data_IF_080694249922
#
_entry.id   IF_080694249922
#
_cell.length_a   1.000
_cell.length_b   1.000
_cell.length_c   1.000
_cell.angle_alpha   90.00
_cell.angle_beta   90.00
_cell.angle_gamma   90.00
#
_symmetry.space_group_name_H-M   'P 1'
#
loop_
_entity.id
_entity.type
_entity.pdbx_description
1 polymer ?
#
# COMPACT_ATOMS: atom_id res chain seq x y z
N UNK A 1 0.37 5.22 22.37
CA UNK A 1 -0.55 5.12 20.80
C UNK A 1 -0.52 6.71 20.14
N UNK A 2 -0.07 7.92 20.32
CA UNK A 2 -0.40 8.77 19.64
C UNK A 2 0.81 9.01 18.55
N UNK A 3 2.06 8.26 18.15
CA UNK A 3 2.86 8.82 17.37
C UNK A 3 2.91 7.99 15.76
N UNK A 4 0.77 7.48 15.58
CA UNK A 4 0.84 6.98 13.88
C UNK A 4 -0.21 7.78 13.80
N UNK A 5 -0.41 8.67 14.07
CA UNK A 5 -1.21 9.33 13.61
C UNK A 5 -1.05 10.90 12.13
N UNK A 6 0.45 10.98 13.01
CA UNK A 6 1.27 11.76 11.50
C UNK A 6 1.36 11.11 10.60
N UNK A 7 1.97 9.24 10.71
CA UNK A 7 1.91 8.71 9.62
C UNK A 7 1.01 8.20 8.69
N UNK A 8 -0.22 8.24 9.09
CA UNK A 8 -1.82 8.21 8.81
C UNK A 8 -1.64 9.33 7.76
N UNK A 9 -1.58 10.68 8.23
CA UNK A 9 -1.73 11.70 7.27
C UNK A 9 -0.84 12.11 6.49
N UNK A 10 0.33 11.81 6.67
CA UNK A 10 1.35 11.78 5.59
C UNK A 10 1.39 10.38 4.62
N UNK A 11 1.66 9.76 4.85
CA UNK A 11 0.85 8.85 3.34
C UNK A 11 -0.25 8.39 2.85
N UNK A 12 -1.61 9.41 3.49
CA UNK A 12 -2.75 8.85 2.47
C UNK A 12 -2.21 10.57 2.06
N UNK A 13 -2.08 11.42 2.35
CA UNK A 13 -1.20 12.93 1.47
C UNK A 13 -0.31 12.52 -0.08
N UNK A 14 0.56 11.37 0.46
CA UNK A 14 1.43 11.27 -0.54
C UNK A 14 0.60 10.03 -1.67
N UNK A 15 -0.42 9.43 -1.06
CA UNK A 15 -0.91 8.44 -2.23
C UNK A 15 -2.43 8.62 -2.97
N UNK A 16 -2.95 10.07 -1.88
CA UNK A 16 -4.36 11.15 -2.50
C UNK A 16 -3.53 11.90 -3.23
N UNK A 17 -2.95 11.88 -4.20
CA UNK A 17 -2.72 13.73 -5.02
C UNK A 17 -4.57 13.57 -5.33
N UNK A 18 -4.61 14.85 -5.13
CA UNK A 18 -6.15 15.09 -5.62
C UNK A 18 -6.66 14.95 -7.14
N UNK A 19 -5.94 14.58 -8.01
CA UNK A 19 -6.17 14.10 -9.07
C UNK A 19 -5.90 12.79 -9.53
N UNK A 20 -5.50 11.73 -8.33
CA UNK A 20 -5.32 10.62 -8.81
C UNK A 20 -6.51 9.60 -8.07
N UNK A 21 -7.25 9.66 -7.65
CA UNK A 21 -8.74 9.44 -7.02
C UNK A 21 -8.40 7.90 -6.46
N UNK A 22 -7.49 7.45 -5.51
CA UNK A 22 -7.70 6.33 -4.92
C UNK A 22 -6.37 5.49 -5.47
N UNK A 23 -6.27 5.37 -7.09
CA UNK A 23 -5.30 4.71 -7.53
C UNK A 23 -4.26 4.27 -7.38
N UNK A 24 -2.99 5.05 -6.62
CA UNK A 24 -1.88 5.25 -6.05
C UNK A 24 -2.49 4.23 -4.51
N UNK A 25 -2.97 3.96 -3.85
CA UNK A 25 -3.77 3.64 -2.86
C UNK A 25 -3.62 1.58 -2.98
N UNK A 26 -4.90 1.88 -4.50
CA UNK A 26 -4.98 -0.13 -4.89
C UNK A 26 -4.05 -0.31 -5.59
N UNK A 27 -3.34 0.76 -6.51
CA UNK A 27 -1.42 0.18 -6.49
C UNK A 27 -0.53 -0.25 -5.64
N UNK A 28 -0.86 0.43 -4.47
CA UNK A 28 0.36 -0.01 -3.52
C UNK A 28 0.02 -0.85 -2.79
N UNK A 29 -1.59 -1.53 -2.66
CA UNK A 29 -2.13 -2.42 -1.96
C UNK A 29 -1.37 -3.96 -2.98
N UNK A 30 -1.82 -3.89 -4.23
CA UNK A 30 -1.78 -4.60 -5.13
C UNK A 30 -0.38 -5.06 -4.90
N UNK A 31 0.25 -3.91 -5.54
CA UNK A 31 2.13 -4.66 -5.10
C UNK A 31 2.80 -4.92 -3.93
N UNK A 32 2.27 -4.80 -3.02
CA UNK A 32 2.71 -4.83 -1.72
C UNK A 32 2.15 -6.18 -1.54
N UNK A 33 1.07 -6.83 -1.85
CA UNK A 33 0.24 -7.95 -2.05
C UNK A 33 1.38 -8.93 -2.96
N UNK A 34 1.24 -8.56 -4.36
CA UNK A 34 2.47 -9.52 -4.99
C UNK A 34 3.52 -9.59 -4.74
N UNK A 35 4.13 -8.49 -3.74
CA UNK A 35 5.70 -8.80 -3.77
C UNK A 35 5.31 -10.13 -2.36
N UNK A 36 4.80 -9.82 -1.68
CA UNK A 36 4.12 -11.18 -0.46
C UNK A 36 3.69 -12.57 -1.04
N UNK A 37 3.21 -12.21 -2.19
CA UNK A 37 3.14 -14.04 -2.37
C UNK A 37 4.34 -14.25 -3.02
N UNK A 38 5.15 -13.72 -3.24
CA UNK A 38 6.41 -14.11 -4.25
C UNK A 38 7.93 -13.64 -3.16
N UNK A 39 7.61 -13.85 -1.90
CA UNK A 39 8.14 -13.88 -1.04
C UNK A 39 9.19 -14.85 -0.27
N UNK A 40 8.94 -16.11 -1.16
CA UNK A 40 9.88 -17.20 -1.25
C UNK A 40 11.40 -16.90 -1.36
N UNK A 41 11.74 -16.42 -0.44
CA UNK A 41 13.12 -15.52 -0.61
C UNK A 41 13.99 -15.54 -1.61
N UNK A 42 14.17 -16.58 -2.45
CA UNK A 42 14.93 -16.22 -4.09
C UNK A 42 13.86 -15.82 -4.83
N UNK A 43 12.58 -15.61 -5.09
CA UNK A 43 11.87 -14.85 -6.00
C UNK A 43 11.00 -13.43 -5.74
N UNK A 44 12.09 -12.22 -5.80
CA UNK A 44 11.63 -11.25 -5.62
C UNK A 44 10.91 -10.78 -7.35
N UNK A 45 10.60 -10.09 -7.99
CA UNK A 45 9.93 -9.63 -9.00
C UNK A 45 10.75 -8.21 -9.32
N UNK A 46 10.21 -8.21 -10.75
CA UNK A 46 10.68 -6.56 -11.57
C UNK A 46 9.28 -6.07 -11.61
N UNK A 47 9.24 -4.71 -11.66
CA UNK A 47 8.05 -3.50 -11.59
C UNK A 47 7.50 -3.72 -13.56
N UNK A 48 8.08 -4.21 -14.02
CA UNK A 48 7.96 -4.42 -15.35
C UNK A 48 7.03 -5.76 -15.57
N UNK A 49 7.15 -6.78 -14.36
CA UNK A 49 6.19 -8.04 -13.99
C UNK A 49 4.79 -7.61 -13.85
N UNK A 50 4.82 -6.69 -12.96
CA UNK A 50 3.47 -6.50 -11.94
C UNK A 50 2.85 -5.63 -12.90
N UNK A 51 3.61 -4.50 -13.90
CA UNK A 51 2.69 -4.28 -15.18
C UNK A 51 2.12 -4.81 -15.76
N UNK A 52 2.86 -6.14 -16.49
CA UNK A 52 2.59 -6.69 -17.74
C UNK A 52 1.63 -7.48 -16.76
N UNK A 53 1.27 -7.86 -16.01
CA UNK A 53 0.49 -8.58 -15.26
C UNK A 53 -0.85 -7.74 -14.95
N UNK A 54 -0.68 -6.30 -14.84
CA UNK A 54 -1.91 -5.65 -14.20
C UNK A 54 -2.37 -4.58 -15.17
N UNK A 55 -1.80 -5.12 -16.60
CA UNK A 55 -1.18 -3.46 -17.64
C UNK A 55 -2.77 -2.95 -18.10
N UNK A 56 -4.08 -4.11 -18.29
CA UNK A 56 -5.59 -3.45 -18.20
C UNK A 56 -6.30 -2.38 -17.16
N UNK A 57 -5.64 -2.43 -15.86
CA UNK A 57 -6.02 -1.98 -14.67
C UNK A 57 -5.03 -0.95 -14.33
N UNK A 58 -3.82 -0.58 -14.62
CA UNK A 58 -2.65 0.34 -14.17
C UNK A 58 -2.06 0.78 -14.87
N UNK A 59 -2.00 2.06 -15.23
CA UNK A 59 -1.03 2.81 -16.17
C UNK A 59 0.21 2.76 -15.54
N UNK A 60 1.07 2.08 -16.46
CA UNK A 60 3.06 1.62 -16.35
C UNK A 60 3.17 3.07 -15.12
N UNK A 61 3.05 4.19 -15.49
CA UNK A 61 3.66 5.59 -15.15
C UNK A 61 3.43 5.48 -13.52
N UNK A 62 2.37 5.26 -13.36
CA UNK A 62 2.16 5.23 -11.94
C UNK A 62 2.59 4.24 -11.13
N UNK A 63 2.31 3.14 -11.81
CA UNK A 63 3.07 1.78 -11.23
C UNK A 63 4.43 2.53 -10.41
N UNK A 64 5.26 2.84 -11.46
CA UNK A 64 6.40 2.89 -11.05
C UNK A 64 6.48 4.50 -10.20
N UNK A 65 5.69 5.45 -10.11
CA UNK A 65 5.40 6.21 -8.95
C UNK A 65 5.08 5.78 -8.05
N UNK A 66 4.38 4.95 -7.62
CA UNK A 66 3.65 4.16 -6.47
C UNK A 66 4.82 3.66 -5.89
N UNK A 67 5.60 2.65 -6.58
CA UNK A 67 7.08 1.91 -6.06
C UNK A 67 8.14 2.39 -6.05
N UNK A 68 8.27 3.93 -6.46
CA UNK A 68 9.21 4.99 -5.43
C UNK A 68 8.87 5.16 -4.40
N UNK A 69 7.62 5.70 -4.22
CA UNK A 69 7.32 6.09 -3.08
C UNK A 69 7.24 4.68 -1.85
N UNK A 70 6.50 4.08 -2.59
CA UNK A 70 6.97 2.56 -1.47
C UNK A 70 8.50 2.11 -0.68
N UNK A 71 9.03 2.40 -1.48
CA UNK A 71 10.68 2.21 -1.42
C UNK A 71 11.53 3.57 -0.75
N UNK A 72 10.83 4.80 -0.80
CA UNK A 72 11.45 5.86 -0.47
C UNK A 72 10.77 5.83 1.31
N UNK A 73 9.23 5.00 1.27
CA UNK A 73 8.42 4.58 3.32
C UNK A 73 9.48 3.43 3.31
N UNK A 74 10.30 2.66 2.75
CA UNK A 74 11.38 1.20 3.34
C UNK A 74 10.30 0.10 3.13
N UNK A 75 8.74 0.03 2.64
CA UNK A 75 8.23 -1.25 2.58
C UNK A 75 8.49 -1.85 1.40
N UNK A 76 9.11 -1.36 0.35
CA UNK A 76 9.73 -2.01 -0.71
C UNK A 76 11.41 -1.58 -0.28
N UNK A 77 12.33 -2.96 -1.16
CA UNK A 77 13.45 -2.53 -1.50
C UNK A 77 13.81 -3.25 -2.97
N UNK A 78 14.70 -2.84 -3.47
CA UNK A 78 15.56 -3.01 -4.43
C UNK A 78 16.32 -3.79 -3.88
N UNK A 79 16.86 -5.15 -4.36
CA UNK A 79 17.89 -5.68 -4.35
C UNK A 79 19.04 -5.60 -5.58
N UNK A 80 20.25 -4.75 -5.41
CA UNK A 80 21.12 -5.00 -6.41
C UNK A 80 21.67 -6.24 -6.79
N UNK A 81 22.04 -6.96 -5.87
CA UNK A 81 22.73 -8.44 -6.22
C UNK A 81 21.29 -9.08 -7.04
N UNK A 82 20.46 -9.38 -6.95
CA UNK A 82 19.32 -9.87 -7.37
C UNK A 82 18.64 -9.34 -9.05
N UNK A 83 18.60 -7.71 -9.24
CA UNK A 83 18.34 -7.20 -9.52
C UNK A 83 16.53 -7.13 -9.22
N UNK A 84 15.83 -7.35 -8.45
CA UNK A 84 14.79 -7.80 -7.38
C UNK A 84 14.25 -7.10 -7.00
N UNK A 85 13.17 -6.92 -6.75
CA UNK A 85 12.25 -5.90 -5.68
C UNK A 85 11.51 -6.93 -4.85
N UNK A 86 11.61 -6.52 -3.33
CA UNK A 86 10.96 -7.28 -2.34
C UNK A 86 10.10 -6.77 -1.44
N UNK A 87 9.24 -7.27 -0.69
CA UNK A 87 8.65 -6.13 0.52
C UNK A 87 10.28 -6.03 1.25
N UNK A 88 10.25 -4.95 2.03
CA UNK A 88 11.84 -4.88 3.22
C UNK A 88 11.94 -5.30 4.14
N UNK A 89 12.59 -6.02 4.72
CA UNK A 89 13.21 -7.02 5.38
C UNK A 89 12.60 -6.09 6.69
N UNK A 90 12.80 -5.03 7.33
CA UNK A 90 12.05 -4.49 8.04
C UNK A 90 10.72 -4.12 8.18
N UNK A 91 9.83 -3.79 7.31
CA UNK A 91 8.59 -3.70 7.17
C UNK A 91 8.03 -5.22 6.61
N UNK A 92 8.33 -5.92 6.85
CA UNK A 92 8.19 -7.56 6.74
C UNK A 92 8.54 -8.30 8.06
N UNK A 93 9.48 -7.93 8.82
CA UNK A 93 9.36 -8.04 10.60
C UNK A 93 8.39 -7.65 11.07
N UNK A 94 8.26 -5.88 10.54
CA UNK A 94 7.42 -5.42 11.52
C UNK A 94 5.75 -5.55 10.87
N UNK A 95 6.17 -6.60 10.13
CA UNK A 95 4.95 -6.93 8.96
C UNK A 95 3.48 -7.22 9.45
N UNK A 96 3.54 -8.13 10.55
CA UNK A 96 2.50 -8.54 11.30
C UNK A 96 1.66 -7.81 12.27
N UNK A 97 2.46 -7.16 12.82
CA UNK A 97 1.81 -5.58 12.96
C UNK A 97 1.44 -4.35 11.95
N UNK A 98 2.38 -4.40 10.94
CA UNK A 98 2.04 -2.81 10.29
C UNK A 98 1.04 -3.20 8.84
N UNK A 99 1.12 -4.65 8.90
CA UNK A 99 0.64 -5.18 7.54
C UNK A 99 -1.16 -5.29 8.12
N UNK A 100 -1.29 -6.02 9.20
CA UNK A 100 -2.49 -6.02 9.44
C UNK A 100 -3.02 -4.61 10.06
N UNK A 101 -2.36 -3.42 10.95
CA UNK A 101 -2.73 -1.94 11.04
C UNK A 101 -2.64 -1.27 9.37
N UNK A 102 -2.10 -1.61 8.32
CA UNK A 102 -2.73 -1.12 7.31
C UNK A 102 -4.11 -1.72 6.60
N UNK A 103 -4.34 -2.64 6.59
CA UNK A 103 -5.19 -3.78 6.39
C UNK A 103 -6.47 -2.74 7.42
N UNK A 104 -6.06 -2.94 8.85
CA UNK A 104 -6.89 -2.05 9.64
C UNK A 104 -7.28 -0.48 9.24
N UNK A 105 -6.18 0.34 9.20
CA UNK A 105 -6.46 1.41 8.24
C UNK A 105 -7.10 1.34 7.39
N UNK A 106 -6.82 0.91 5.88
CA UNK A 106 -7.41 0.48 5.11
C UNK A 106 -9.34 0.70 5.18
N UNK A 107 -9.37 -0.64 6.15
CA UNK A 107 -10.82 -0.91 6.04
C UNK A 107 -11.77 -0.20 7.30
N UNK A 108 -11.02 0.31 8.15
CA UNK A 108 -11.91 1.08 9.43
C UNK A 108 -12.28 2.06 9.02
N UNK A 109 -11.92 2.99 7.72
CA UNK A 109 -12.70 4.12 7.08
C UNK A 109 -14.41 3.79 7.36
N UNK A 110 -14.49 2.27 6.42
CA UNK A 110 -15.93 2.05 6.06
C UNK A 110 -16.48 2.00 7.62
N UNK A 111 -16.13 1.97 8.76
CA UNK A 111 -16.60 1.47 10.31
C UNK A 111 -17.11 3.07 10.56
N UNK A 112 -16.02 4.19 10.19
CA UNK A 112 -16.45 5.70 10.76
C UNK A 112 -17.77 5.92 10.23
N UNK A 113 -17.94 5.48 8.57
CA UNK A 113 -19.13 6.18 7.79
C UNK A 113 -20.31 5.01 8.16
N UNK A 114 -20.10 3.94 8.48
CA UNK A 114 -21.57 3.34 9.31
C UNK A 114 -21.89 3.71 10.74
N UNK A 115 -20.81 4.49 11.43
CA UNK A 115 -21.28 4.84 12.90
C UNK A 115 -22.19 6.30 12.62
N UNK A 116 -21.72 7.38 12.09
CA UNK A 116 -22.19 8.47 11.37
C UNK A 116 -23.67 8.31 10.84
N UNK A 117 -23.59 7.40 10.23
CA UNK A 117 -25.11 7.10 9.10
C UNK A 117 -26.19 7.23 10.22
N UNK A 118 -25.62 5.68 11.00
CA UNK A 118 -26.14 5.09 12.08
C UNK A 118 -26.72 6.18 13.27
N UNK A 119 -25.73 7.23 13.33
CA UNK A 119 -26.33 8.37 14.89
C UNK A 119 -27.33 8.97 14.08
N UNK A 120 -27.01 9.66 12.66
CA UNK A 120 -28.10 10.51 12.26
C UNK A 120 -29.09 9.87 11.67
N UNK A 121 -29.44 8.43 11.75
CA UNK A 121 -30.83 7.58 11.59
C UNK A 121 -31.39 7.15 12.71
N UNK A 122 -30.73 7.50 14.06
CA UNK A 122 -31.73 7.31 15.48
C UNK A 122 -31.98 8.52 15.54
N UNK A 123 -31.91 9.84 15.54
CA UNK A 123 -32.36 11.20 15.66
C UNK A 123 -33.23 11.69 14.93
N UNK A 124 -33.87 10.77 14.35
CA UNK A 124 -35.21 11.09 13.37
C UNK A 124 -35.82 9.24 13.68
#
# INVERSE_FOLDING_TARGET
MRKNAEFKLVFRSLLNKPKAGGVYVDVAEDLLLYAKTRRRRQEGFTIAEFVEDNKDVYARSTVYKVSNILKKMGMLEYSGVTGLWRISFEFGNAGKRIYRWWREFMHDSSIIEEKNVSEELRDY
#
